data_IF_045069021629
#
_entry.id   IF_045069021629
#
_cell.length_a   1.000
_cell.length_b   1.000
_cell.length_c   1.000
_cell.angle_alpha   90.00
_cell.angle_beta   90.00
_cell.angle_gamma   90.00
#
_symmetry.space_group_name_H-M   'P 1'
#
loop_
_entity.id
_entity.type
_entity.pdbx_description
1 polymer ?
#
# COMPACT_ATOMS: atom_id res chain seq x y z
N UNK A 1 -10.73 -24.99 -15.90
CA UNK A 1 -10.60 -24.34 -14.80
C UNK A 1 -9.65 -23.35 -14.59
N UNK A 2 -9.74 -22.10 -14.26
CA UNK A 2 -8.64 -21.13 -13.91
C UNK A 2 -7.65 -21.41 -12.78
N UNK A 3 -6.73 -21.60 -12.89
CA UNK A 3 -6.07 -21.46 -11.55
C UNK A 3 -5.68 -20.45 -11.17
N UNK A 4 -5.15 -19.49 -12.13
CA UNK A 4 -4.39 -17.89 -11.39
C UNK A 4 -5.56 -17.17 -12.58
N UNK A 5 -6.00 -16.44 -12.11
CA UNK A 5 -6.90 -15.10 -13.11
C UNK A 5 -5.43 -14.20 -12.86
N UNK A 6 -5.55 -13.48 -14.41
CA UNK A 6 -4.58 -12.39 -14.18
C UNK A 6 -5.39 -11.02 -14.71
N UNK A 7 -4.68 -9.90 -14.31
CA UNK A 7 -5.07 -8.74 -14.63
C UNK A 7 -3.92 -8.19 -15.77
N UNK A 8 -4.48 -7.56 -16.48
CA UNK A 8 -3.48 -7.03 -17.80
C UNK A 8 -2.77 -5.71 -16.88
N UNK A 9 -1.70 -5.41 -17.61
CA UNK A 9 -1.31 -3.91 -17.11
C UNK A 9 -2.06 -2.61 -17.63
N UNK A 10 -2.69 -2.72 -18.48
CA UNK A 10 -3.32 -1.64 -19.16
C UNK A 10 -4.21 -1.08 -17.96
N UNK A 11 -5.08 -2.51 -17.00
CA UNK A 11 -5.96 -2.58 -16.28
C UNK A 11 -5.69 -2.39 -15.19
N UNK A 12 -4.88 -1.71 -14.43
CA UNK A 12 -4.06 -1.49 -13.17
C UNK A 12 -5.14 -0.37 -12.95
N UNK A 13 -5.98 -0.83 -11.67
CA UNK A 13 -6.15 0.82 -10.70
C UNK A 13 -4.86 2.02 -10.95
N UNK A 14 -5.49 3.13 -11.06
CA UNK A 14 -4.48 4.39 -11.26
C UNK A 14 -4.68 5.59 -10.17
N UNK A 15 -6.02 4.92 -9.05
CA UNK A 15 -5.57 6.02 -7.95
C UNK A 15 -5.92 4.56 -6.80
N UNK A 16 -5.10 4.92 -5.59
CA UNK A 16 -5.60 4.52 -4.28
C UNK A 16 -7.15 5.10 -3.54
N UNK A 17 -7.47 3.76 -2.94
CA UNK A 17 -8.36 4.27 -2.36
C UNK A 17 -8.15 4.91 -0.93
N UNK A 18 -9.41 5.60 -0.38
CA UNK A 18 -8.78 6.31 1.24
C UNK A 18 -10.11 5.74 1.98
N UNK A 19 -10.04 4.76 2.80
CA UNK A 19 -11.27 4.32 3.58
C UNK A 19 -12.07 5.47 4.53
N UNK A 20 -10.80 6.29 4.99
CA UNK A 20 -11.56 7.00 5.87
C UNK A 20 -12.48 8.02 5.37
N UNK A 21 -12.37 8.28 3.75
CA UNK A 21 -13.62 9.34 3.57
C UNK A 21 -15.17 8.59 3.54
N UNK A 22 -14.96 6.96 3.81
CA UNK A 22 -16.30 6.91 4.02
C UNK A 22 -16.91 5.55 5.02
N UNK A 23 -15.75 6.16 6.45
CA UNK A 23 -15.99 5.59 7.70
C UNK A 23 -17.40 6.09 8.20
N UNK A 24 -17.92 5.51 8.99
CA UNK A 24 -19.17 6.43 9.36
C UNK A 24 -18.64 7.12 10.57
N UNK A 25 -17.68 7.61 11.15
CA UNK A 25 -16.99 8.26 11.50
C UNK A 25 -15.57 8.43 11.00
N UNK A 26 -15.10 9.48 10.99
CA UNK A 26 -13.82 9.88 11.30
C UNK A 26 -12.74 9.10 11.73
N UNK A 27 -11.77 9.09 11.38
CA UNK A 27 -10.33 8.10 12.15
C UNK A 27 -10.37 9.35 13.36
N UNK A 28 -9.60 8.60 14.73
CA UNK A 28 -9.59 9.64 15.56
C UNK A 28 -8.05 10.37 15.10
N UNK A 29 -7.65 11.26 15.69
CA UNK A 29 -6.78 11.81 15.01
C UNK A 29 -5.51 11.37 16.09
N UNK A 30 -4.04 11.50 15.47
CA UNK A 30 -3.48 11.09 15.88
C UNK A 30 -2.81 12.08 17.65
N UNK A 31 -2.73 11.15 18.80
CA UNK A 31 -2.06 12.48 19.64
C UNK A 31 -0.90 12.66 19.90
N UNK A 32 -0.86 13.82 20.78
CA UNK A 32 1.13 13.93 21.13
C UNK A 32 0.93 13.29 22.63
N UNK A 33 2.04 13.31 22.97
CA UNK A 33 2.21 13.08 24.33
C UNK A 33 1.55 13.87 25.64
N UNK A 34 0.91 15.10 25.57
CA UNK A 34 -0.09 15.48 26.50
C UNK A 34 -1.04 15.08 26.27
N UNK A 35 -1.98 13.85 25.39
CA UNK A 35 -2.89 13.37 24.91
C UNK A 35 -3.88 14.17 24.14
N UNK A 36 -2.97 15.23 23.07
CA UNK A 36 -4.50 16.18 22.62
C UNK A 36 -3.59 15.71 21.09
N UNK A 37 -4.42 16.15 20.18
CA UNK A 37 -4.62 15.72 18.87
C UNK A 37 -3.63 16.79 18.27
N UNK A 38 -2.57 16.77 17.29
CA UNK A 38 -1.54 16.97 16.59
C UNK A 38 -2.05 17.66 15.49
N UNK A 39 -1.52 18.78 15.05
CA UNK A 39 -1.45 19.29 14.08
C UNK A 39 -0.71 18.62 12.96
N UNK A 40 -1.19 18.53 11.72
CA UNK A 40 -0.41 18.39 10.65
C UNK A 40 1.25 18.89 10.50
N UNK A 41 1.93 19.92 11.18
CA UNK A 41 2.83 20.68 11.10
C UNK A 41 3.82 20.06 12.27
N UNK A 42 3.60 19.51 13.20
CA UNK A 42 3.95 18.43 13.99
C UNK A 42 4.23 17.05 13.50
N UNK A 43 4.07 16.88 12.36
CA UNK A 43 4.70 15.56 11.32
C UNK A 43 6.10 15.64 10.70
N UNK A 44 5.96 17.47 10.31
CA UNK A 44 6.85 17.89 9.85
C UNK A 44 8.28 17.77 9.99
N UNK A 45 8.58 17.08 11.10
CA UNK A 45 9.95 17.21 11.95
C UNK A 45 10.53 15.33 11.11
N UNK A 46 9.25 15.06 10.55
CA UNK A 46 9.54 13.33 9.94
C UNK A 46 9.12 13.32 8.39
N UNK A 47 7.98 13.65 8.36
CA UNK A 47 7.51 13.87 6.86
C UNK A 47 7.70 14.88 6.02
N UNK A 48 7.83 14.76 5.16
CA UNK A 48 7.46 15.99 4.00
C UNK A 48 5.92 16.18 3.61
N UNK A 49 6.05 17.67 3.52
CA UNK A 49 4.19 17.44 3.22
C UNK A 49 3.46 16.76 2.68
N UNK A 50 4.05 16.67 1.12
CA UNK A 50 3.25 15.42 0.42
C UNK A 50 3.16 14.83 0.81
N UNK A 51 3.91 14.02 2.34
CA UNK A 51 3.40 12.91 2.44
C UNK A 51 2.06 13.26 3.73
N UNK A 52 2.22 14.06 4.06
CA UNK A 52 1.26 14.32 5.75
C UNK A 52 0.02 14.71 4.75
N UNK A 53 0.29 15.34 3.86
CA UNK A 53 -0.88 16.26 2.86
C UNK A 53 -2.22 14.38 2.44
N UNK A 54 -1.45 13.26 2.31
CA UNK A 54 -2.21 12.27 2.38
C UNK A 54 -2.98 11.76 3.93
N UNK A 55 -2.02 11.83 4.66
CA UNK A 55 -2.38 11.19 6.01
C UNK A 55 -3.65 11.93 6.55
N UNK A 56 -3.67 13.19 6.20
CA UNK A 56 -4.89 13.97 6.60
C UNK A 56 -6.10 14.45 5.34
N UNK A 57 -6.20 13.68 4.34
CA UNK A 57 -7.10 13.75 3.16
C UNK A 57 -7.87 13.22 3.81
N UNK A 58 -9.00 14.13 2.77
CA UNK A 58 -10.37 13.62 3.02
C UNK A 58 -10.44 12.69 1.90
N UNK A 59 -10.11 13.21 0.65
CA UNK A 59 -10.61 12.43 -0.76
C UNK A 59 -10.40 11.01 -0.61
N UNK A 60 -11.29 10.99 -1.49
CA UNK A 60 -11.98 9.16 -1.34
C UNK A 60 -11.03 8.50 -2.24
N UNK A 61 -10.22 9.07 -3.09
CA UNK A 61 -9.41 8.61 -4.39
C UNK A 61 -8.25 9.86 -4.70
N UNK A 62 -7.13 8.93 -4.41
CA UNK A 62 -6.05 9.66 -4.32
C UNK A 62 -5.12 9.25 -5.30
N UNK A 63 -4.80 10.03 -6.72
CA UNK A 63 -4.28 9.51 -8.14
C UNK A 63 -2.33 9.04 -7.71
N UNK A 64 -2.53 8.10 -8.06
CA UNK A 64 -1.45 7.18 -8.23
C UNK A 64 -0.40 8.15 -9.21
N UNK A 65 0.74 8.60 -9.06
CA UNK A 65 2.08 9.25 -9.95
C UNK A 65 2.68 8.23 -10.93
N UNK A 66 2.72 8.64 -11.94
CA UNK A 66 3.03 8.17 -13.20
C UNK A 66 4.33 7.15 -13.06
N UNK A 67 5.28 8.24 -12.13
CA UNK A 67 6.55 7.42 -11.95
C UNK A 67 6.35 6.38 -10.68
N UNK A 68 5.57 6.22 -9.88
CA UNK A 68 5.07 4.70 -9.10
C UNK A 68 4.61 3.71 -10.05
N UNK A 69 3.21 4.32 -10.85
CA UNK A 69 2.78 2.98 -11.64
C UNK A 69 3.86 2.39 -12.46
N UNK A 70 4.90 3.20 -13.10
CA UNK A 70 5.60 2.98 -13.66
C UNK A 70 6.84 1.51 -13.47
N UNK A 71 7.05 1.67 -12.20
CA UNK A 71 7.57 1.28 -11.37
C UNK A 71 7.20 -0.41 -10.74
N UNK A 72 5.57 -0.20 -10.11
CA UNK A 72 5.00 -1.26 -9.81
C UNK A 72 4.56 -2.13 -11.10
N UNK A 73 4.68 -1.88 -12.13
CA UNK A 73 4.32 -2.91 -13.36
C UNK A 73 5.48 -4.23 -13.65
N UNK A 74 6.56 -3.75 -13.04
CA UNK A 74 7.88 -4.58 -12.92
C UNK A 74 7.10 -6.21 -11.63
N UNK A 75 5.96 -5.72 -11.19
CA UNK A 75 5.57 -6.55 -10.53
C UNK A 75 4.20 -6.85 -10.46
N UNK A 76 3.34 -5.99 -10.65
CA UNK A 76 1.78 -5.75 -10.50
C UNK A 76 1.10 -5.63 -11.78
N UNK A 77 0.35 -6.18 -12.43
CA UNK A 77 -1.23 -6.35 -11.05
C UNK A 77 -0.48 -8.29 -10.41
N UNK A 78 -0.44 -8.28 -9.30
CA UNK A 78 -0.12 -9.71 -8.92
C UNK A 78 -1.68 -10.37 -9.14
N UNK A 79 -1.38 -11.94 -9.20
CA UNK A 79 -2.50 -12.51 -9.56
C UNK A 79 -3.08 -13.21 -8.51
N UNK A 80 -4.43 -13.16 -8.83
CA UNK A 80 -5.89 -13.50 -8.33
C UNK A 80 -5.51 -14.95 -8.49
N UNK A 81 -5.64 -15.94 -7.09
CA UNK A 81 -4.99 -17.80 -7.63
C UNK A 81 -6.47 -18.17 -6.73
N UNK A 82 -6.79 -19.05 -7.37
CA UNK A 82 -8.28 -20.17 -6.69
C UNK A 82 -7.23 -21.42 -6.22
N UNK A 83 -7.54 -21.43 -4.92
CA UNK A 83 -7.03 -22.61 -4.05
C UNK A 83 -7.65 -24.01 -3.87
N UNK A 84 -7.76 -24.63 -5.57
CA UNK A 84 -8.22 -25.69 -5.39
C UNK A 84 -8.01 -26.81 -5.11
N UNK A 85 -6.81 -26.94 -4.74
CA UNK A 85 -6.61 -28.17 -3.62
C UNK A 85 -6.83 -28.46 -2.07
N UNK A 86 -6.92 -26.71 -2.02
CA UNK A 86 -7.19 -26.69 -0.52
C UNK A 86 -8.83 -26.95 -0.34
N UNK A 87 -9.77 -26.43 -0.92
CA UNK A 87 -10.72 -26.46 -1.76
C UNK A 87 -11.28 -27.77 -1.06
N UNK A 88 -10.15 -29.11 -2.18
CA UNK A 88 -11.18 -30.03 -2.01
C UNK A 88 -10.62 -30.87 -0.83
N UNK A 89 -9.64 -30.89 -0.14
CA UNK A 89 -8.96 -31.15 1.13
C UNK A 89 -10.24 -30.80 2.21
N UNK A 90 -10.27 -29.90 2.21
CA UNK A 90 -11.63 -29.46 3.24
C UNK A 90 -13.18 -29.70 2.76
N UNK A 91 -12.91 -30.57 1.78
CA UNK A 91 -14.00 -30.94 1.07
C UNK A 91 -15.24 -29.56 1.30
N UNK A 92 -15.12 -28.75 0.81
CA UNK A 92 -15.93 -27.62 1.22
C UNK A 92 -16.76 -26.97 -0.21
N UNK A 93 -17.52 -26.56 0.18
CA UNK A 93 -19.05 -25.91 -1.45
C UNK A 93 -18.05 -24.50 -1.75
N UNK A 94 -17.59 -23.82 -0.98
CA UNK A 94 -16.96 -22.52 -0.96
C UNK A 94 -16.14 -22.41 -2.21
N UNK A 95 -15.65 -21.48 -2.35
CA UNK A 95 -14.19 -21.05 -3.44
C UNK A 95 -13.44 -20.37 -2.84
N UNK A 96 -12.48 -21.06 -2.72
CA UNK A 96 -11.36 -20.24 -1.41
C UNK A 96 -10.31 -19.30 -2.70
N UNK A 97 -10.08 -18.04 -2.79
CA UNK A 97 -9.43 -17.32 -3.65
C UNK A 97 -8.13 -16.13 -2.44
N UNK A 98 -6.93 -16.39 -2.92
CA UNK A 98 -5.65 -15.64 -2.51
C UNK A 98 -5.52 -14.67 -4.07
N UNK A 99 -4.78 -13.38 -3.45
CA UNK A 99 -4.04 -12.61 -3.92
C UNK A 99 -3.09 -12.57 -3.57
N UNK A 100 -1.85 -12.66 -4.57
CA UNK A 100 -0.66 -13.75 -4.71
C UNK A 100 0.29 -12.14 -4.58
N UNK A 101 0.34 -11.60 -3.23
CA UNK A 101 1.26 -10.67 -3.26
C UNK A 101 2.47 -11.03 -2.75
N UNK A 102 3.04 -12.54 -3.06
CA UNK A 102 4.61 -13.21 -2.87
C UNK A 102 5.44 -12.39 -4.25
N UNK A 103 4.73 -11.86 -5.13
CA UNK A 103 5.24 -12.02 -6.65
C UNK A 103 6.48 -10.68 -6.82
N UNK A 104 6.25 -9.76 -5.75
CA UNK A 104 7.25 -8.51 -5.58
C UNK A 104 9.06 -9.12 -5.80
N UNK A 105 9.41 -8.34 -5.37
CA UNK A 105 11.01 -8.73 -5.58
C UNK A 105 11.18 -9.23 -3.96
N UNK A 106 10.79 -8.58 -2.74
CA UNK A 106 10.96 -8.90 -1.47
C UNK A 106 9.86 -10.29 -1.55
N UNK A 107 9.28 -10.64 -2.43
CA UNK A 107 8.18 -11.56 -2.02
C UNK A 107 6.66 -11.08 -0.47
N UNK A 108 6.90 -10.06 -0.82
CA UNK A 108 5.77 -9.31 -0.25
C UNK A 108 5.24 -8.01 -0.51
N UNK A 109 3.36 -7.71 0.20
CA UNK A 109 3.45 -6.48 -0.22
C UNK A 109 3.45 -5.15 -0.14
N UNK A 110 4.82 -5.36 1.07
CA UNK A 110 5.39 -3.69 1.51
C UNK A 110 6.27 -3.10 0.05
N UNK A 111 6.73 -3.17 -1.20
CA UNK A 111 6.98 -2.45 -2.06
C UNK A 111 5.56 -1.50 -2.46
N UNK A 112 4.38 -1.80 -2.38
CA UNK A 112 3.62 -1.34 -2.64
C UNK A 112 3.76 0.07 -1.95
N UNK A 113 4.20 0.19 -0.67
CA UNK A 113 3.95 1.57 -0.07
C UNK A 113 5.30 2.02 0.40
N UNK A 114 6.86 1.25 -0.10
CA UNK A 114 7.82 1.70 -0.26
C UNK A 114 8.13 2.75 -1.26
N UNK A 115 7.87 1.96 -2.31
CA UNK A 115 7.92 2.63 -3.68
C UNK A 115 7.44 4.19 -3.60
N UNK A 116 6.31 4.00 -3.04
CA UNK A 116 5.43 5.02 -3.00
C UNK A 116 6.10 6.10 -2.45
N UNK A 117 6.52 6.33 -0.82
CA UNK A 117 7.17 6.96 0.26
C UNK A 117 8.68 7.32 -0.23
N UNK A 118 9.72 5.90 -1.08
CA UNK A 118 10.89 6.39 -1.85
C UNK A 118 10.36 7.88 -2.49
N UNK A 119 9.40 7.31 -3.68
CA UNK A 119 8.95 8.49 -4.60
C UNK A 119 8.41 9.87 -3.78
N UNK A 120 7.70 9.84 -2.83
CA UNK A 120 7.51 11.14 -2.46
C UNK A 120 8.58 11.62 -1.52
N UNK A 121 9.82 11.21 -1.13
CA UNK A 121 10.46 11.85 -0.73
C UNK A 121 11.98 12.10 -1.53
N UNK A 122 11.87 11.69 -2.33
CA UNK A 122 12.69 11.74 -3.45
C UNK A 122 11.61 13.45 -4.47
N UNK A 123 10.91 13.26 -4.55
CA UNK A 123 10.35 14.81 -5.19
C UNK A 123 10.59 16.05 -4.23
N UNK A 124 10.49 15.48 -2.63
CA UNK A 124 10.99 16.10 -1.94
C UNK A 124 11.73 17.12 -1.29
N UNK A 125 12.99 16.26 -2.27
CA UNK A 125 14.33 16.59 -2.47
C UNK A 125 15.27 16.02 -1.50
N UNK A 126 14.68 15.16 -0.43
CA UNK A 126 15.15 13.78 -0.01
C UNK A 126 16.39 13.02 -0.52
N UNK A 127 17.15 12.86 -0.20
CA UNK A 127 18.62 12.28 -0.61
C UNK A 127 18.78 10.73 0.29
N UNK A 128 18.55 11.29 1.56
CA UNK A 128 18.37 9.74 2.00
C UNK A 128 17.37 9.65 3.21
N UNK A 129 17.32 8.06 2.76
CA UNK A 129 16.00 7.57 3.80
C UNK A 129 16.40 6.70 4.91
N UNK A 130 15.82 6.49 6.30
CA UNK A 130 15.94 5.58 7.42
C UNK A 130 14.98 5.03 7.58
N UNK A 131 14.58 4.00 7.86
CA UNK A 131 13.93 3.12 8.58
C UNK A 131 14.36 1.89 9.20
N UNK A 132 13.41 1.52 10.38
CA UNK A 132 13.68 0.62 11.38
C UNK A 132 13.38 -0.74 10.37
N UNK A 133 13.72 -2.24 10.82
CA UNK A 133 13.38 -3.45 10.33
C UNK A 133 13.80 -4.28 11.07
N UNK A 134 13.08 -5.50 11.71
CA UNK A 134 13.34 -6.78 12.16
C UNK A 134 13.84 -7.38 11.53
N UNK A 135 12.91 -8.46 11.32
CA UNK A 135 13.12 -9.97 10.71
C UNK A 135 13.24 -9.09 9.28
N UNK A 136 13.68 -8.45 8.59
CA UNK A 136 14.50 -7.28 7.22
C UNK A 136 13.40 -7.19 5.88
N UNK A 137 12.04 -7.71 6.49
CA UNK A 137 10.99 -7.61 5.34
C UNK A 137 10.60 -6.14 4.47
N UNK A 138 10.61 -5.30 5.90
CA UNK A 138 10.49 -4.02 5.56
C UNK A 138 12.08 -3.22 4.71
N UNK A 139 13.03 -3.46 5.34
CA UNK A 139 14.40 -2.79 5.03
C UNK A 139 14.76 -3.22 3.47
N UNK A 140 14.01 -4.34 3.03
CA UNK A 140 14.26 -5.41 1.74
C UNK A 140 13.55 -4.58 0.87
N UNK A 141 12.29 -4.08 1.29
CA UNK A 141 11.16 -3.32 0.69
C UNK A 141 11.43 -1.86 0.03
#
# INVERSE_FOLDING_TARGET
MEHKILLKESDIPRQWYNLAADLPTPPLPPLGPDGKPISPDMLAPVFPMNIIEQEVSTERWIDIPEPVLDLLYRWRPAPLRRAVYLEKYLKTPARIYYKDESTSPPGSHKPNTAVAQAYYNKVAGITRLTTETGAGQWGSA
#
